data_IF_157659122669
#
_entry.id   IF_157659122669
#
_cell.length_a   1.000
_cell.length_b   1.000
_cell.length_c   1.000
_cell.angle_alpha   90.00
_cell.angle_beta   90.00
_cell.angle_gamma   90.00
#
_symmetry.space_group_name_H-M   'P 1'
#
loop_
_entity.id
_entity.type
_entity.pdbx_description
1 polymer ?
#
# COMPACT_ATOMS: atom_id res chain seq x y z
N UNK A 1 -16.08 -2.44 -14.25
CA UNK A 1 -15.66 -3.41 -15.32
C UNK A 1 -14.95 -4.65 -14.65
N UNK A 2 -13.91 -4.15 -14.02
CA UNK A 2 -13.01 -5.16 -13.51
C UNK A 2 -13.76 -6.14 -12.78
N UNK A 3 -14.80 -6.05 -11.69
CA UNK A 3 -15.13 -6.81 -10.63
C UNK A 3 -16.07 -7.60 -11.43
N UNK A 4 -16.39 -7.20 -12.53
CA UNK A 4 -17.80 -8.16 -13.22
C UNK A 4 -16.72 -8.96 -14.36
N UNK A 5 -15.40 -8.74 -14.83
CA UNK A 5 -14.90 -10.11 -15.47
C UNK A 5 -13.93 -10.73 -14.49
N UNK A 6 -13.75 -10.38 -13.11
CA UNK A 6 -13.19 -11.84 -11.70
C UNK A 6 -14.07 -12.46 -12.08
N UNK A 7 -15.33 -11.99 -11.56
CA UNK A 7 -16.54 -13.14 -11.48
C UNK A 7 -16.70 -13.85 -12.59
N UNK A 8 -17.03 -13.37 -13.54
CA UNK A 8 -16.91 -14.15 -14.97
C UNK A 8 -16.07 -15.31 -15.90
N UNK A 9 -14.68 -14.49 -15.76
CA UNK A 9 -13.79 -14.72 -15.75
C UNK A 9 -13.85 -16.36 -16.37
N UNK A 10 -14.04 -17.68 -15.48
CA UNK A 10 -14.14 -19.16 -15.91
C UNK A 10 -15.76 -18.74 -16.86
N UNK A 11 -16.53 -18.49 -16.51
CA UNK A 11 -17.72 -18.54 -17.21
C UNK A 11 -17.50 -18.00 -18.79
N UNK A 12 -16.56 -17.20 -18.63
CA UNK A 12 -15.78 -16.39 -20.75
C UNK A 12 -15.01 -17.26 -21.06
N UNK A 13 -13.91 -17.59 -20.34
CA UNK A 13 -13.32 -18.86 -20.37
C UNK A 13 -13.88 -20.26 -21.60
N UNK A 14 -15.10 -20.76 -20.87
CA UNK A 14 -15.93 -21.96 -21.20
C UNK A 14 -16.57 -21.57 -22.57
N UNK A 15 -17.07 -20.05 -22.36
CA UNK A 15 -18.05 -19.94 -23.64
C UNK A 15 -16.68 -19.81 -24.90
N UNK A 16 -16.10 -18.78 -24.48
CA UNK A 16 -14.29 -18.68 -25.31
C UNK A 16 -14.25 -20.00 -26.01
N UNK A 17 -14.06 -21.33 -25.19
CA UNK A 17 -13.52 -22.26 -25.28
C UNK A 17 -14.86 -23.11 -26.52
N UNK A 18 -16.00 -23.10 -25.61
CA UNK A 18 -16.78 -23.59 -27.01
C UNK A 18 -17.32 -23.23 -28.22
N UNK A 19 -17.05 -21.42 -28.07
CA UNK A 19 -17.38 -21.03 -29.54
C UNK A 19 -16.06 -21.37 -30.32
N UNK A 20 -15.06 -21.63 -29.84
CA UNK A 20 -13.79 -21.53 -30.72
C UNK A 20 -13.56 -23.46 -31.33
N UNK A 21 -14.53 -24.03 -30.17
CA UNK A 21 -14.14 -25.60 -30.74
C UNK A 21 -15.65 -25.83 -31.66
N UNK A 22 -16.76 -24.91 -31.71
CA UNK A 22 -17.65 -24.80 -32.66
C UNK A 22 -17.16 -24.08 -34.57
N UNK A 23 -16.57 -23.25 -34.16
CA UNK A 23 -15.85 -22.62 -35.09
C UNK A 23 -14.82 -23.86 -35.79
N UNK A 24 -13.70 -24.37 -35.18
CA UNK A 24 -13.00 -25.46 -35.49
C UNK A 24 -13.40 -26.58 -36.52
N UNK A 25 -15.04 -26.39 -35.69
CA UNK A 25 -15.23 -27.56 -36.22
C UNK A 25 -15.93 -27.23 -38.09
N UNK A 26 -16.08 -26.15 -38.38
CA UNK A 26 -16.22 -25.96 -39.53
C UNK A 26 -14.94 -25.06 -40.41
N UNK A 27 -13.88 -25.19 -39.78
CA UNK A 27 -13.16 -24.77 -40.20
C UNK A 27 -12.51 -26.00 -41.54
N UNK A 28 -12.93 -26.20 -42.61
CA UNK A 28 -12.64 -26.75 -43.95
C UNK A 28 -11.20 -26.70 -44.28
N UNK A 29 -9.98 -27.35 -44.15
CA UNK A 29 -8.49 -27.39 -44.57
C UNK A 29 -8.78 -26.89 -46.15
N UNK A 30 -9.17 -27.04 -46.71
CA UNK A 30 -9.50 -26.93 -48.23
C UNK A 30 -10.17 -25.42 -48.56
N UNK A 31 -10.66 -24.47 -47.43
CA UNK A 31 -11.07 -23.27 -47.65
C UNK A 31 -10.16 -22.42 -47.63
N UNK A 32 -10.07 -21.43 -48.72
CA UNK A 32 -9.22 -20.23 -48.49
C UNK A 32 -9.06 -19.76 -47.43
N UNK A 33 -7.69 -19.36 -46.55
CA UNK A 33 -7.25 -18.71 -45.85
C UNK A 33 -8.24 -16.96 -45.57
N UNK A 34 -8.73 -16.57 -46.62
CA UNK A 34 -9.74 -15.33 -46.23
C UNK A 34 -10.97 -15.74 -46.26
N UNK A 35 -11.44 -17.23 -46.09
CA UNK A 35 -13.00 -17.25 -45.91
C UNK A 35 -13.02 -17.13 -44.34
N UNK A 36 -14.07 -16.20 -43.72
CA UNK A 36 -14.48 -15.45 -42.52
C UNK A 36 -14.31 -16.50 -41.42
N UNK A 37 -14.24 -17.89 -41.54
CA UNK A 37 -13.94 -18.91 -40.40
C UNK A 37 -13.00 -18.70 -40.03
N UNK A 38 -11.74 -18.29 -40.57
CA UNK A 38 -9.89 -18.04 -40.72
C UNK A 38 -10.13 -17.07 -39.39
N UNK A 39 -10.54 -16.03 -40.08
CA UNK A 39 -10.27 -14.81 -38.72
C UNK A 39 -11.12 -14.94 -38.15
N UNK A 40 -12.34 -15.08 -37.93
CA UNK A 40 -12.95 -16.02 -36.72
C UNK A 40 -11.96 -16.71 -35.59
N UNK A 41 -11.66 -17.66 -36.24
CA UNK A 41 -11.17 -18.53 -35.47
C UNK A 41 -9.71 -17.70 -34.73
N UNK A 42 -9.03 -17.18 -35.68
CA UNK A 42 -7.70 -16.64 -35.21
C UNK A 42 -8.08 -15.89 -33.77
N UNK A 43 -9.41 -14.51 -34.23
CA UNK A 43 -9.62 -14.37 -33.30
C UNK A 43 -9.80 -14.59 -31.93
N UNK A 44 -10.44 -15.64 -31.75
CA UNK A 44 -11.51 -16.76 -30.76
C UNK A 44 -9.84 -17.24 -30.01
N UNK A 45 -9.04 -17.83 -31.05
CA UNK A 45 -7.40 -18.21 -30.32
C UNK A 45 -7.06 -17.20 -29.60
N UNK A 46 -6.84 -15.95 -30.30
CA UNK A 46 -6.33 -14.75 -29.49
C UNK A 46 -6.99 -14.20 -28.20
N UNK A 47 -7.92 -14.43 -28.30
CA UNK A 47 -8.86 -13.93 -26.94
C UNK A 47 -8.28 -14.89 -26.08
N UNK A 48 -8.97 -16.60 -26.16
CA UNK A 48 -8.14 -17.31 -25.25
C UNK A 48 -7.15 -17.38 -24.56
N UNK A 49 -5.83 -17.34 -25.57
CA UNK A 49 -4.36 -16.74 -24.88
C UNK A 49 -3.87 -15.82 -24.26
N UNK A 50 -4.55 -14.31 -24.85
CA UNK A 50 -4.62 -13.28 -23.85
C UNK A 50 -5.15 -13.36 -22.90
N UNK A 51 -6.24 -14.17 -22.68
CA UNK A 51 -7.23 -14.44 -21.02
C UNK A 51 -6.21 -15.01 -20.67
N UNK A 52 -5.67 -16.19 -20.80
CA UNK A 52 -4.46 -17.13 -20.35
C UNK A 52 -3.30 -16.61 -19.96
N UNK A 53 -2.76 -15.79 -20.36
CA UNK A 53 -1.58 -14.38 -20.27
C UNK A 53 -2.23 -13.27 -18.89
N UNK A 54 -3.32 -12.97 -19.29
CA UNK A 54 -4.03 -12.32 -18.05
C UNK A 54 -3.89 -13.23 -16.78
N UNK A 55 -4.63 -14.17 -16.36
CA UNK A 55 -4.70 -15.18 -15.20
C UNK A 55 -3.13 -15.19 -15.14
N UNK A 56 -2.20 -16.09 -15.75
CA UNK A 56 -0.93 -16.51 -15.76
C UNK A 56 -0.12 -15.16 -14.68
N UNK A 57 -0.55 -14.01 -16.04
CA UNK A 57 0.00 -12.70 -14.66
C UNK A 57 -0.58 -12.56 -13.34
N UNK A 58 -1.94 -12.80 -13.02
CA UNK A 58 -2.48 -12.22 -12.09
C UNK A 58 -2.22 -13.34 -11.12
N UNK A 59 -1.41 -14.72 -11.40
CA UNK A 59 -0.82 -16.03 -10.37
C UNK A 59 0.27 -15.28 -9.91
N UNK A 60 1.02 -15.09 -11.18
CA UNK A 60 1.94 -14.81 -11.27
C UNK A 60 2.62 -13.36 -10.03
N UNK A 61 1.70 -12.64 -9.65
CA UNK A 61 1.68 -11.36 -9.01
C UNK A 61 1.86 -11.87 -7.17
N UNK A 62 2.99 -10.97 -6.76
CA UNK A 62 3.13 -11.71 -5.31
C UNK A 62 2.53 -11.30 -4.44
N UNK A 63 2.61 -12.31 -3.46
CA UNK A 63 1.24 -12.36 -2.29
C UNK A 63 1.23 -10.70 -2.09
N UNK A 64 2.26 -9.72 -1.74
CA UNK A 64 2.28 -9.06 -0.74
C UNK A 64 1.60 -7.33 -2.35
N UNK A 65 1.93 -7.52 -3.56
CA UNK A 65 1.01 -7.09 -4.45
C UNK A 65 -0.67 -7.17 -4.75
N UNK A 66 -0.88 -8.31 -4.11
CA UNK A 66 -2.47 -8.74 -4.44
C UNK A 66 -2.91 -8.25 -2.78
N UNK A 67 -2.23 -8.73 -1.93
CA UNK A 67 -2.42 -7.65 -0.18
C UNK A 67 -2.78 -6.36 -0.73
N UNK A 68 -1.88 -5.68 -0.71
CA UNK A 68 -2.12 -4.24 -1.53
C UNK A 68 -2.70 -3.75 -1.89
N UNK A 69 -2.95 -4.54 -3.20
CA UNK A 69 -4.34 -4.03 -4.30
C UNK A 69 -5.54 -4.23 -3.40
N UNK A 70 -5.33 -5.33 -2.50
CA UNK A 70 -7.24 -5.34 -1.37
C UNK A 70 -7.28 -4.90 -0.83
N UNK A 71 -6.14 -4.16 0.25
CA UNK A 71 -6.24 -3.09 0.83
C UNK A 71 -6.73 -1.81 0.67
N UNK A 72 -6.15 -1.42 -0.63
CA UNK A 72 -6.86 -0.24 -1.37
C UNK A 72 -8.57 -0.21 -1.80
N UNK A 73 -8.69 -1.77 -2.01
CA UNK A 73 -10.52 -2.13 -2.37
C UNK A 73 -10.96 -2.07 -0.68
N UNK A 74 -10.93 -0.91 -0.48
CA UNK A 74 -11.75 -0.59 1.41
C UNK A 74 -13.01 -1.60 1.47
N UNK A 75 -14.07 -1.38 0.63
CA UNK A 75 -15.65 -2.40 0.25
C UNK A 75 -15.08 -3.47 0.06
N UNK A 76 -14.53 -4.46 -0.22
CA UNK A 76 -13.85 -5.77 -0.71
C UNK A 76 -13.83 -6.30 0.90
N UNK A 77 -12.83 -5.82 1.67
CA UNK A 77 -13.15 -6.60 3.04
C UNK A 77 -14.20 -6.20 4.48
N UNK A 78 -14.11 -7.69 4.84
CA UNK A 78 -15.26 -7.94 5.76
C UNK A 78 -14.56 -8.27 7.43
N UNK A 79 -15.55 -8.36 8.28
CA UNK A 79 -15.50 -7.88 9.62
C UNK A 79 -15.31 -9.66 10.63
N UNK A 80 -14.42 -10.41 11.18
CA UNK A 80 -14.97 -11.87 11.69
C UNK A 80 -14.03 -11.32 13.05
N UNK A 81 -14.70 -10.78 14.14
CA UNK A 81 -14.00 -11.13 15.54
C UNK A 81 -13.39 -9.91 15.58
N UNK A 82 -12.20 -10.31 15.70
CA UNK A 82 -10.51 -9.85 15.84
C UNK A 82 -9.91 -9.49 14.75
N UNK A 83 -10.49 -9.99 13.97
CA UNK A 83 -9.70 -10.47 12.42
C UNK A 83 -10.83 -9.53 10.90
N UNK A 84 -9.95 -9.56 10.38
CA UNK A 84 -10.62 -8.85 8.94
C UNK A 84 -10.08 -9.91 7.49
N UNK A 85 -10.95 -10.24 6.77
CA UNK A 85 -10.73 -11.37 5.84
C UNK A 85 -11.02 -10.29 4.42
N UNK A 86 -10.48 -10.60 3.29
CA UNK A 86 -11.04 -9.94 2.16
C UNK A 86 -11.81 -11.25 1.29
N UNK A 87 -13.29 -10.49 1.14
CA UNK A 87 -14.38 -11.18 0.76
C UNK A 87 -14.02 -12.06 -0.72
N UNK A 88 -13.60 -11.43 -1.69
CA UNK A 88 -13.30 -12.22 -3.08
C UNK A 88 -12.15 -13.04 -2.88
N UNK A 89 -11.44 -12.84 -2.01
CA UNK A 89 -10.04 -14.01 -1.67
C UNK A 89 -10.08 -13.88 -0.33
N UNK A 90 -10.79 -14.74 0.67
CA UNK A 90 -11.03 -15.01 1.76
C UNK A 90 -9.36 -15.44 2.65
N UNK A 91 -8.69 -16.00 1.83
CA UNK A 91 -6.88 -16.50 2.62
C UNK A 91 -6.59 -15.22 2.86
N UNK A 92 -6.65 -13.79 2.17
CA UNK A 92 -6.02 -12.83 2.70
C UNK A 92 -6.93 -12.24 3.66
N UNK A 93 -5.83 -12.12 5.14
CA UNK A 93 -7.00 -11.38 6.46
C UNK A 93 -5.96 -10.40 6.59
N UNK A 94 -6.10 -9.73 7.66
CA UNK A 94 -5.47 -9.26 8.61
C UNK A 94 -6.06 -9.61 10.12
N UNK A 95 -4.80 -9.43 11.52
CA UNK A 95 -5.18 -9.59 12.27
C UNK A 95 -4.53 -9.35 13.43
N UNK A 96 -4.51 -8.97 14.72
CA UNK A 96 -3.25 -8.54 15.41
C UNK A 96 -2.23 -9.68 15.79
N UNK A 97 -1.11 -9.04 15.66
CA UNK A 97 -0.13 -10.17 16.27
C UNK A 97 0.41 -9.57 17.40
N UNK A 98 0.13 -11.26 18.89
CA UNK A 98 -0.16 -10.68 20.11
C UNK A 98 1.90 -10.95 20.76
N UNK A 99 2.13 -11.79 19.62
CA UNK A 99 3.55 -12.76 20.31
C UNK A 99 5.12 -11.42 20.20
N UNK A 100 3.90 -10.07 20.28
CA UNK A 100 5.22 -8.49 19.98
C UNK A 100 4.64 -7.50 19.85
N UNK A 101 4.64 -7.27 21.04
CA UNK A 101 4.28 -5.33 21.84
C UNK A 101 5.14 -4.56 20.95
N UNK A 102 5.13 -3.74 19.67
CA UNK A 102 6.33 -2.99 19.30
C UNK A 102 6.19 -2.17 20.70
N UNK A 103 7.72 -1.70 20.49
CA UNK A 103 8.06 -0.67 21.56
C UNK A 103 7.53 0.81 20.95
N UNK A 104 7.22 1.25 21.47
CA UNK A 104 6.76 3.37 20.64
C UNK A 104 7.75 3.95 21.10
N UNK A 105 8.61 3.84 20.38
CA UNK A 105 9.50 5.58 21.08
C UNK A 105 9.05 6.58 20.94
N UNK A 106 8.89 6.93 22.13
CA UNK A 106 8.08 8.29 22.63
C UNK A 106 8.99 9.56 22.08
N UNK A 107 10.00 9.37 21.53
CA UNK A 107 11.40 10.70 21.56
C UNK A 107 11.86 10.48 19.57
N UNK A 108 10.55 10.32 18.86
CA UNK A 108 11.13 10.05 17.68
C UNK A 108 9.86 11.23 17.42
N UNK A 109 11.01 11.92 16.55
CA UNK A 109 10.35 13.28 16.14
C UNK A 109 9.07 13.87 15.38
N UNK A 110 8.47 12.51 14.96
CA UNK A 110 7.26 12.69 13.99
C UNK A 110 5.85 12.63 15.23
N UNK A 111 6.23 11.68 16.35
CA UNK A 111 5.41 11.13 17.61
C UNK A 111 5.04 12.51 18.77
N UNK A 112 6.69 12.72 18.78
CA UNK A 112 6.74 13.71 19.87
C UNK A 112 5.67 14.87 20.35
N UNK A 113 5.20 15.71 19.45
CA UNK A 113 4.43 16.53 19.34
C UNK A 113 2.52 16.06 20.00
N UNK A 114 2.75 14.62 19.50
CA UNK A 114 1.40 14.35 20.29
C UNK A 114 1.38 13.27 21.30
N UNK A 115 2.27 13.06 21.71
CA UNK A 115 2.50 12.51 23.17
C UNK A 115 3.08 13.42 23.93
N UNK A 116 3.54 14.45 23.96
CA UNK A 116 3.66 15.29 24.91
C UNK A 116 4.94 14.85 25.47
N UNK A 117 5.70 15.51 26.01
CA UNK A 117 7.01 15.41 26.94
C UNK A 117 6.98 14.69 27.95
N UNK A 118 5.61 14.69 28.49
CA UNK A 118 4.96 14.30 30.28
C UNK A 118 3.94 12.76 30.29
N UNK A 119 3.57 12.63 29.35
CA UNK A 119 2.35 11.44 29.35
C UNK A 119 2.85 10.20 28.36
N UNK A 120 3.45 9.18 28.76
CA UNK A 120 3.19 8.12 28.21
C UNK A 120 1.77 7.19 28.41
N UNK A 121 1.41 7.53 29.44
CA UNK A 121 -0.32 7.01 29.87
C UNK A 121 -1.44 7.61 28.65
N UNK A 122 -1.78 6.35 28.18
CA UNK A 122 -2.99 6.44 26.69
C UNK A 122 -2.23 5.96 24.98
N UNK A 123 -1.14 6.20 24.95
CA UNK A 123 -0.55 5.80 24.01
C UNK A 123 0.33 4.85 23.93
N UNK A 124 -0.05 3.69 22.69
CA UNK A 124 0.50 2.55 22.43
C UNK A 124 0.72 2.09 20.97
N UNK A 125 1.17 0.85 20.96
CA UNK A 125 1.84 0.81 19.67
C UNK A 125 1.42 -1.05 19.72
N UNK A 126 0.91 -1.30 18.17
CA UNK A 126 0.75 -2.50 18.28
C UNK A 126 0.96 -3.29 16.51
N UNK A 127 0.93 -4.85 16.42
CA UNK A 127 1.08 -4.72 15.33
C UNK A 127 -0.16 -5.42 14.72
N UNK A 128 -0.20 -5.22 13.28
CA UNK A 128 -1.24 -5.96 12.70
C UNK A 128 -0.16 -6.68 11.88
N UNK A 129 -0.50 -8.00 11.61
CA UNK A 129 -0.42 -8.85 10.48
C UNK A 129 -1.06 -8.97 9.28
N UNK A 130 -0.49 -8.61 7.80
CA UNK A 130 -1.01 -8.94 7.12
C UNK A 130 -0.94 -10.46 6.45
N UNK A 131 -1.71 -11.61 6.20
CA UNK A 131 -1.66 -12.81 5.76
C UNK A 131 -2.42 -13.35 4.61
N UNK A 132 -1.89 -14.32 4.25
CA UNK A 132 -2.13 -14.87 3.15
C UNK A 132 -2.16 -16.70 3.26
N UNK A 133 -3.09 -17.37 3.40
CA UNK A 133 -3.78 -18.81 4.02
C UNK A 133 -2.91 -19.26 5.08
N UNK A 134 -2.62 -18.06 6.03
CA UNK A 134 -2.27 -18.29 7.23
C UNK A 134 -0.43 -18.18 7.42
N UNK A 135 -0.18 -17.82 6.62
CA UNK A 135 1.70 -17.10 6.13
C UNK A 135 1.62 -15.61 6.36
N UNK A 136 2.30 -15.32 7.42
CA UNK A 136 2.48 -14.22 7.84
C UNK A 136 3.19 -13.46 6.47
N UNK A 137 2.75 -12.41 5.42
CA UNK A 137 3.18 -11.44 4.36
C UNK A 137 4.23 -10.18 5.14
N UNK A 138 3.41 -9.75 6.08
CA UNK A 138 4.02 -7.97 6.34
C UNK A 138 3.89 -8.04 8.07
N UNK A 139 4.44 -7.49 8.99
CA UNK A 139 3.72 -6.93 9.78
C UNK A 139 3.63 -5.10 9.73
N UNK A 140 2.83 -4.92 10.32
CA UNK A 140 2.23 -3.25 10.10
C UNK A 140 2.04 -2.64 11.46
N UNK A 141 2.99 -2.19 11.23
CA UNK A 141 3.42 -0.95 12.76
C UNK A 141 2.39 -0.22 12.83
N UNK A 142 1.26 -0.17 14.10
CA UNK A 142 0.46 0.88 14.57
C UNK A 142 0.99 1.44 15.48
N UNK A 143 0.49 2.93 15.50
CA UNK A 143 0.76 4.17 16.62
C UNK A 143 -0.21 4.49 17.20
N UNK A 144 -0.80 4.34 18.47
CA UNK A 144 -2.35 5.23 18.51
C UNK A 144 -1.70 6.13 20.07
N UNK A 145 -2.30 7.53 19.68
CA UNK A 145 -2.14 8.67 20.17
C UNK A 145 -3.51 9.30 21.31
N UNK A 146 -3.09 9.53 22.06
CA UNK A 146 -4.03 10.53 22.88
C UNK A 146 -5.13 9.92 23.44
N UNK A 147 -4.96 8.82 24.35
CA UNK A 147 -5.45 7.70 24.91
C UNK A 147 -6.33 6.75 23.91
N UNK A 148 -6.31 6.79 22.86
CA UNK A 148 -7.06 5.58 21.45
C UNK A 148 -7.92 6.91 20.98
N UNK A 149 -7.53 8.17 20.82
CA UNK A 149 -8.24 8.83 19.59
C UNK A 149 -7.53 9.36 18.01
N UNK A 150 -6.86 8.91 18.19
CA UNK A 150 -5.53 9.14 16.88
C UNK A 150 -5.12 7.70 17.19
N UNK A 151 -4.99 7.46 15.66
CA UNK A 151 -4.00 6.02 15.02
C UNK A 151 -3.68 6.04 13.97
N UNK A 152 -2.47 5.64 13.79
CA UNK A 152 -1.88 5.87 12.58
C UNK A 152 -0.77 4.89 12.05
N UNK A 153 -1.00 4.21 11.12
CA UNK A 153 0.54 3.43 10.60
C UNK A 153 1.76 3.98 10.73
N UNK A 154 2.89 3.47 11.68
CA UNK A 154 3.62 3.97 11.42
C UNK A 154 4.73 4.30 10.28
N UNK A 155 5.05 5.23 9.99
CA UNK A 155 6.13 5.93 8.88
C UNK A 155 7.49 4.80 8.68
N UNK A 156 7.49 4.89 7.16
CA UNK A 156 8.81 4.44 7.50
C UNK A 156 10.07 5.45 7.15
N UNK A 157 11.18 5.40 7.54
CA UNK A 157 12.09 6.43 7.73
C UNK A 157 13.72 6.14 7.14
N UNK A 158 14.24 7.12 6.80
CA UNK A 158 15.41 7.13 6.23
C UNK A 158 16.80 8.56 6.45
N UNK A 159 17.68 8.28 6.85
CA UNK A 159 18.44 9.38 7.43
C UNK A 159 19.27 10.02 5.97
N UNK A 160 18.80 11.70 6.19
CA UNK A 160 19.16 12.50 5.28
C UNK A 160 19.75 13.70 6.05
N UNK A 161 21.00 13.62 5.68
CA UNK A 161 22.18 14.72 6.59
C UNK A 161 21.92 14.07 8.26
N UNK A 162 22.05 14.82 9.13
CA UNK A 162 22.09 13.99 10.38
C UNK A 162 20.36 14.04 11.03
N UNK A 163 19.04 14.28 10.33
CA UNK A 163 18.40 13.81 10.42
C UNK A 163 17.54 12.77 9.87
N UNK A 164 16.55 12.16 10.32
CA UNK A 164 15.34 10.95 9.94
C UNK A 164 14.23 11.85 9.32
N UNK A 165 14.08 11.14 7.98
CA UNK A 165 12.76 12.01 6.93
C UNK A 165 12.04 10.87 7.32
N UNK A 166 11.01 10.66 7.65
CA UNK A 166 9.80 10.06 7.68
C UNK A 166 8.49 10.20 6.63
N UNK A 167 8.40 9.00 5.71
CA UNK A 167 7.38 8.84 5.09
C UNK A 167 6.68 7.55 4.98
N UNK A 168 5.67 7.70 3.67
CA UNK A 168 5.33 6.79 3.12
C UNK A 168 5.42 6.17 2.13
N UNK A 169 5.59 5.29 1.44
CA UNK A 169 5.77 4.76 0.08
C UNK A 169 4.46 4.39 -0.22
N UNK A 170 3.75 5.58 -1.57
CA UNK A 170 2.29 4.90 -2.22
C UNK A 170 2.37 3.16 -2.81
N UNK A 171 3.51 3.03 -2.64
CA UNK A 171 3.58 1.75 -3.40
C UNK A 171 3.53 0.52 -2.65
N UNK A 172 2.96 0.31 -1.15
CA UNK A 172 3.68 0.04 -0.24
C UNK A 172 2.49 -0.06 0.51
N UNK A 173 2.47 -1.74 0.99
CA UNK A 173 1.39 -2.55 1.90
C UNK A 173 0.83 -1.54 3.28
N UNK A 174 2.25 -0.45 3.79
CA UNK A 174 2.06 0.09 4.88
C UNK A 174 1.04 1.17 4.35
N UNK A 175 1.02 1.86 3.34
CA UNK A 175 0.25 3.00 3.05
C UNK A 175 -0.68 2.72 2.58
N UNK A 176 -1.12 1.59 1.90
CA UNK A 176 -2.27 0.90 1.74
C UNK A 176 -2.99 0.72 2.98
N UNK A 177 -2.96 0.21 3.99
CA UNK A 177 -3.28 -0.29 5.28
C UNK A 177 -3.57 1.01 5.77
N UNK A 178 -2.63 2.14 5.52
CA UNK A 178 -3.58 3.78 6.20
C UNK A 178 -4.65 4.16 5.84
N UNK A 179 -4.58 3.75 4.02
CA UNK A 179 -5.81 4.32 3.60
C UNK A 179 -7.02 3.76 4.12
N UNK A 180 -6.69 2.19 4.15
CA UNK A 180 -7.85 1.23 4.82
C UNK A 180 -8.49 1.76 6.29
N UNK A 181 -7.53 1.79 7.12
CA UNK A 181 -7.64 2.33 8.48
C UNK A 181 -8.43 4.15 8.22
N UNK A 182 -7.86 4.73 7.46
CA UNK A 182 -8.42 5.93 7.42
C UNK A 182 -9.81 6.05 7.19
N UNK A 183 -10.29 4.74 5.87
CA UNK A 183 -11.72 4.59 5.66
C UNK A 183 -12.45 4.28 6.72
N UNK A 184 -11.67 3.24 7.46
CA UNK A 184 -12.38 2.52 8.58
C UNK A 184 -12.70 3.42 10.38
N UNK A 185 -11.92 4.41 10.19
CA UNK A 185 -12.02 5.58 11.34
C UNK A 185 -12.38 7.45 10.90
N UNK A 186 -12.90 6.90 9.83
CA UNK A 186 -12.80 8.40 9.14
C UNK A 186 -12.51 9.44 8.89
N UNK A 187 -11.40 9.40 9.39
CA UNK A 187 -10.33 10.30 9.32
C UNK A 187 -8.46 9.56 9.23
N UNK A 188 -7.85 10.77 8.51
CA UNK A 188 -6.34 10.23 8.42
C UNK A 188 -5.30 10.67 9.43
N UNK A 189 -5.12 10.29 10.51
CA UNK A 189 -4.23 10.78 11.60
C UNK A 189 -3.25 10.86 11.40
N UNK A 190 -2.63 10.50 10.29
CA UNK A 190 -1.04 10.82 9.58
C UNK A 190 -0.69 12.02 9.36
N UNK A 191 -2.15 12.78 9.19
CA UNK A 191 -1.76 14.58 8.80
C UNK A 191 -2.77 15.11 9.77
N UNK A 192 -2.12 16.45 10.26
CA UNK A 192 -2.26 17.58 10.82
C UNK A 192 -1.63 17.06 12.62
N UNK A 193 -0.75 16.10 11.99
CA UNK A 193 -0.04 15.84 13.66
C UNK A 193 0.91 17.39 13.84
N UNK A 194 0.68 17.09 15.39
CA UNK A 194 1.57 18.70 16.51
C UNK A 194 3.16 18.26 16.25
N UNK A 195 3.13 20.07 15.97
CA UNK A 195 4.60 20.08 16.13
C UNK A 195 5.02 20.45 17.85
N UNK A 196 6.21 20.20 18.69
CA UNK A 196 6.26 20.57 19.60
C UNK A 196 6.62 21.63 19.71
N UNK A 197 7.58 21.99 18.98
CA UNK A 197 8.42 23.89 18.65
C UNK A 197 7.76 24.47 18.89
N UNK A 198 6.33 24.91 17.85
CA UNK A 198 5.41 25.71 17.30
C UNK A 198 4.17 25.41 17.33
N UNK A 199 3.31 26.54 17.20
CA UNK A 199 1.94 26.35 16.91
C UNK A 199 1.69 25.93 15.39
N UNK A 200 1.82 24.82 15.23
CA UNK A 200 1.40 24.64 13.68
C UNK A 200 1.21 22.52 13.73
N UNK A 201 1.25 22.22 12.65
CA UNK A 201 0.98 20.85 12.63
C UNK A 201 1.36 20.58 10.94
N UNK A 202 1.92 19.02 11.04
CA UNK A 202 2.71 18.74 9.55
C UNK A 202 1.58 17.75 9.40
N UNK A 203 2.04 16.83 8.05
CA UNK A 203 1.21 15.60 7.91
C UNK A 203 3.06 14.70 7.29
N UNK A 204 2.91 14.00 7.40
CA UNK A 204 3.45 12.22 7.35
C UNK A 204 3.71 12.63 5.34
N UNK A 205 5.08 12.89 4.97
CA UNK A 205 4.90 12.96 3.36
C UNK A 205 4.37 11.55 2.75
N UNK A 206 3.88 11.55 1.51
CA UNK A 206 4.06 10.57 0.77
C UNK A 206 4.35 10.50 -0.73
N UNK A 207 5.43 10.15 -0.85
CA UNK A 207 6.25 9.57 -2.47
C UNK A 207 5.86 8.66 -2.94
N UNK A 208 5.56 8.41 -4.21
CA UNK A 208 5.39 7.47 -5.24
C UNK A 208 5.49 6.15 -4.94
N UNK A 209 7.27 6.11 -4.97
CA UNK A 209 8.11 5.01 -4.84
C UNK A 209 9.50 5.80 -4.63
N UNK A 210 10.57 4.36 -4.05
CA UNK A 210 11.32 4.49 -3.58
C UNK A 210 12.60 5.63 -4.66
N UNK A 211 12.39 5.55 -6.02
CA UNK A 211 13.14 7.18 -6.94
C UNK A 211 12.86 8.41 -6.66
N UNK A 212 11.13 8.30 -6.22
CA UNK A 212 10.73 9.90 -5.54
C UNK A 212 11.84 10.14 -4.08
N UNK A 213 11.79 9.25 -3.85
CA UNK A 213 12.68 9.31 -2.44
C UNK A 213 14.14 9.51 -2.42
N UNK A 214 14.39 8.82 -3.86
CA UNK A 214 15.94 9.23 -3.59
C UNK A 214 16.71 10.69 -4.20
N UNK A 215 15.46 10.96 -5.53
CA UNK A 215 15.12 12.43 -6.03
C UNK A 215 15.28 13.74 -4.75
N UNK A 216 14.12 13.19 -3.76
CA UNK A 216 14.52 13.90 -2.79
C UNK A 216 15.66 14.00 -2.22
N UNK A 217 15.81 12.90 -1.92
CA UNK A 217 16.98 13.00 -0.56
C UNK A 217 18.76 13.47 -1.54
N UNK A 218 18.49 13.69 -2.72
CA UNK A 218 19.66 13.75 -3.82
C UNK A 218 19.58 15.97 -3.84
N UNK A 219 18.26 16.18 -3.85
CA UNK A 219 18.33 17.74 -3.66
C UNK A 219 18.48 18.66 -2.24
N UNK A 220 18.22 17.27 -1.31
CA UNK A 220 18.91 17.58 -0.01
C UNK A 220 20.37 18.45 0.32
N UNK A 221 21.20 17.89 -0.90
CA UNK A 221 22.75 17.99 -0.77
C UNK A 221 23.57 17.54 0.73
N UNK A 222 23.27 16.76 1.36
CA UNK A 222 23.93 15.92 2.79
C UNK A 222 23.35 14.65 2.32
N UNK A 223 23.97 14.00 2.02
CA UNK A 223 23.83 12.72 2.12
C UNK A 223 24.81 11.77 3.32
N UNK A 224 24.08 12.00 4.59
CA UNK A 224 24.52 11.51 6.08
C UNK A 224 24.24 9.78 5.92
N UNK A 225 25.02 9.07 6.33
CA UNK A 225 24.84 7.54 6.33
C UNK A 225 24.16 7.12 8.03
N UNK A 226 23.99 8.35 8.80
CA UNK A 226 23.52 7.74 10.04
C UNK A 226 23.12 9.24 11.09
N UNK A 227 22.15 9.50 11.44
CA UNK A 227 20.98 10.36 12.11
C UNK A 227 21.97 10.57 13.46
N UNK A 228 21.74 11.95 13.69
CA UNK A 228 22.42 12.39 14.83
C UNK A 228 21.59 11.87 16.23
N UNK A 229 22.40 12.00 17.34
CA UNK A 229 21.84 10.93 18.83
C UNK A 229 21.70 12.19 19.81
N UNK A 230 21.70 13.70 19.16
CA UNK A 230 21.03 14.36 20.20
C UNK A 230 19.61 15.15 19.54
N UNK A 231 18.56 14.72 20.53
CA UNK A 231 16.92 15.19 20.20
C UNK A 231 16.64 16.43 19.44
N UNK A 232 17.60 17.07 19.99
CA UNK A 232 16.94 18.96 19.54
C UNK A 232 17.87 18.71 18.07
N UNK A 233 18.65 18.28 17.63
CA UNK A 233 19.40 18.60 16.63
C UNK A 233 18.54 17.76 15.28
N UNK A 234 17.68 16.29 16.27
CA UNK A 234 17.58 15.26 15.23
C UNK A 234 15.79 16.27 15.33
N UNK A 235 15.45 16.66 15.49
CA UNK A 235 14.00 17.59 15.81
C UNK A 235 14.41 18.59 14.44
N UNK A 236 15.10 19.35 14.51
CA UNK A 236 15.48 20.60 13.96
C UNK A 236 15.58 20.22 12.61
N UNK A 237 16.27 19.34 12.27
CA UNK A 237 17.03 18.74 11.06
C UNK A 237 15.38 18.15 10.01
N UNK A 238 14.45 17.27 10.99
CA UNK A 238 13.48 16.96 10.46
C UNK A 238 12.37 17.96 9.92
N UNK A 239 12.39 18.85 10.80
CA UNK A 239 11.21 19.86 10.90
C UNK A 239 11.75 20.96 9.52
N UNK A 240 13.06 20.80 9.05
CA UNK A 240 13.54 21.46 7.69
C UNK A 240 13.39 20.78 6.67
N UNK A 241 13.85 19.40 6.32
CA UNK A 241 13.83 18.42 5.83
C UNK A 241 11.61 18.27 5.39
N UNK A 242 11.26 18.45 5.86
CA UNK A 242 9.39 18.55 5.66
C UNK A 242 9.18 19.93 4.95
N UNK A 243 10.29 21.20 5.03
CA UNK A 243 10.03 22.43 4.10
C UNK A 243 10.45 21.86 2.75
N UNK A 244 11.46 21.47 3.07
CA UNK A 244 12.53 21.20 1.53
C UNK A 244 11.76 20.51 1.24
N UNK A 245 10.89 19.06 1.50
CA UNK A 245 10.13 18.45 0.94
C UNK A 245 8.60 18.94 0.43
N UNK A 246 8.37 20.18 0.74
CA UNK A 246 7.19 20.48 0.60
C UNK A 246 7.63 21.65 -0.91
N UNK A 247 8.48 22.41 -0.82
CA UNK A 247 9.06 22.98 -1.67
C UNK A 247 9.51 21.73 -2.96
N UNK A 248 10.12 21.04 -3.07
CA UNK A 248 10.11 19.60 -3.44
C UNK A 248 8.93 19.54 -4.69
N UNK A 249 8.24 18.93 -3.91
CA UNK A 249 6.96 18.79 -4.45
C UNK A 249 6.16 19.91 -5.20
N UNK A 250 6.49 20.76 -5.26
CA UNK A 250 5.67 22.30 -5.59
C UNK A 250 6.92 22.28 -6.83
N UNK A 251 8.12 22.34 -6.75
CA UNK A 251 8.70 21.75 -8.10
C UNK A 251 8.44 21.32 -9.27
N UNK A 252 7.78 19.86 -7.95
CA UNK A 252 7.27 18.69 -9.41
C UNK A 252 6.19 19.42 -10.08
N UNK A 253 5.03 19.77 -9.93
CA UNK A 253 3.88 20.36 -10.32
C UNK A 253 3.88 21.41 -11.35
N UNK A 254 4.74 22.06 -11.70
CA UNK A 254 5.09 23.40 -12.07
C UNK A 254 5.91 22.96 -13.60
#
# INVERSE_FOLDING_TARGET
MKRLVESYSSLLKAVLFVLFGVVAVFIDVEQSPTHWTWPLFVFLAAGLVGLEIYHYRQDKASPLLKMRTNLLDVEGWEKSGSSDYYAANPEFTLSPIEDEVPHLDYRQEWTWGEIGYHSETGNDAYHVGAFKSGLLLKKIHIVIFDGGKKIAVAPDWVAIGRGRFYFYLKDSVDYAYQHYLTHERGKDHSCGIRRPDISGTFDIPVLKNLNELQRFADCCDEPATSPSTQEDEQAEVFYCLLEKYNNFRHRERT
#
